data_IF_269428786641
#
_entry.id   IF_269428786641
#
_cell.length_a   1.000
_cell.length_b   1.000
_cell.length_c   1.000
_cell.angle_alpha   90.00
_cell.angle_beta   90.00
_cell.angle_gamma   90.00
#
_symmetry.space_group_name_H-M   'P 1'
#
loop_
_entity.id
_entity.type
_entity.pdbx_description
1 polymer ?
#
# COMPACT_ATOMS: atom_id res chain seq x y z
N UNK A 1 2.41 31.47 -1.77
CA UNK A 1 1.99 30.21 -2.91
C UNK A 1 1.19 29.07 -2.43
N UNK A 2 0.06 28.92 -2.46
CA UNK A 2 -0.98 28.13 -2.48
C UNK A 2 -1.02 26.83 -3.18
N UNK A 3 -0.80 25.67 -2.31
CA UNK A 3 -0.79 24.59 -3.24
C UNK A 3 -2.26 23.57 -2.59
N UNK A 4 -2.96 23.19 -3.86
CA UNK A 4 -3.96 21.91 -3.48
C UNK A 4 -3.50 20.69 -3.96
N UNK A 5 -3.07 20.28 -2.67
CA UNK A 5 -3.10 18.58 -2.10
C UNK A 5 -2.31 18.11 -3.07
N UNK A 6 -2.49 16.74 -2.71
CA UNK A 6 -2.34 14.88 -3.21
C UNK A 6 -0.79 15.29 -3.91
N UNK A 7 0.43 15.80 -3.04
CA UNK A 7 1.61 15.52 -3.60
C UNK A 7 1.82 14.24 -3.52
N UNK A 8 1.14 13.45 -2.51
CA UNK A 8 1.76 12.11 -2.61
C UNK A 8 0.70 10.97 -3.29
N UNK A 9 -0.10 11.64 -4.50
CA UNK A 9 -0.56 10.83 -5.40
C UNK A 9 0.07 9.47 -6.07
N UNK A 10 -0.19 9.88 -7.31
CA UNK A 10 0.51 8.56 -8.13
C UNK A 10 1.67 9.02 -9.06
N UNK A 11 2.24 10.47 -8.50
CA UNK A 11 3.72 10.83 -9.52
C UNK A 11 5.24 10.22 -8.33
N UNK A 12 5.86 10.24 -9.59
CA UNK A 12 6.96 10.07 -8.81
C UNK A 12 7.36 11.31 -8.18
N UNK A 13 8.90 11.14 -6.94
CA UNK A 13 9.56 12.43 -6.22
C UNK A 13 8.61 13.43 -5.81
N UNK A 14 7.66 13.01 -4.76
CA UNK A 14 7.02 13.99 -3.96
C UNK A 14 7.80 14.59 -3.36
N UNK A 15 9.27 13.96 -3.10
CA UNK A 15 10.06 14.55 -2.12
C UNK A 15 11.01 15.85 -2.71
N UNK A 16 11.41 15.47 -4.01
CA UNK A 16 11.90 17.01 -4.78
C UNK A 16 11.13 18.09 -4.82
N UNK A 17 9.37 17.95 -4.86
CA UNK A 17 9.16 18.75 -5.19
C UNK A 17 8.78 19.66 -3.42
N UNK A 18 8.78 18.77 -2.18
CA UNK A 18 8.79 19.22 -1.09
C UNK A 18 10.17 20.32 -1.01
N UNK A 19 11.14 19.64 -1.46
CA UNK A 19 12.64 20.45 -0.90
C UNK A 19 12.52 21.61 -1.98
N UNK A 20 11.91 21.47 -3.16
CA UNK A 20 11.52 22.74 -3.40
C UNK A 20 10.57 23.73 -3.05
N UNK A 21 9.37 23.73 -2.54
CA UNK A 21 8.90 24.10 -1.67
C UNK A 21 9.36 24.71 -0.37
N UNK A 22 9.99 24.31 0.12
CA UNK A 22 10.73 24.74 1.24
C UNK A 22 11.72 26.03 1.05
N UNK A 23 12.04 26.36 -0.06
CA UNK A 23 12.76 27.24 -0.68
C UNK A 23 11.99 28.45 -0.83
N UNK A 24 10.69 28.39 -0.83
CA UNK A 24 9.50 29.70 -0.76
C UNK A 24 9.43 29.99 0.91
N UNK A 25 9.67 31.58 -0.01
CA UNK A 25 9.21 32.36 1.27
C UNK A 25 7.38 32.01 2.23
N UNK A 26 6.73 32.06 1.47
CA UNK A 26 5.39 31.94 2.06
C UNK A 26 4.73 30.67 0.80
N UNK A 27 4.21 29.29 1.72
CA UNK A 27 3.58 28.26 1.12
C UNK A 27 2.50 28.31 2.23
N UNK A 28 1.53 27.63 1.37
CA UNK A 28 0.34 27.64 2.62
C UNK A 28 -0.32 25.95 1.63
N UNK A 29 -0.81 24.82 2.19
CA UNK A 29 -1.25 23.66 2.07
C UNK A 29 -2.73 23.73 2.43
N UNK A 30 -3.42 22.97 1.13
CA UNK A 30 -4.57 22.58 1.44
C UNK A 30 -4.71 20.73 0.96
N UNK A 31 -4.63 20.33 2.26
CA UNK A 31 -4.69 19.07 2.36
C UNK A 31 -5.52 18.18 1.64
N UNK A 32 -4.65 16.84 0.54
CA UNK A 32 -5.73 15.82 -0.11
C UNK A 32 -5.55 14.83 0.44
N UNK A 33 -6.40 13.69 0.04
CA UNK A 33 -6.83 12.22 0.72
C UNK A 33 -5.03 11.96 0.78
N UNK A 34 -4.71 11.73 -0.38
CA UNK A 34 -3.01 11.00 -0.39
C UNK A 34 -1.98 11.33 0.46
N UNK A 35 -1.92 12.87 1.13
CA UNK A 35 -1.07 13.56 1.50
C UNK A 35 -1.21 12.47 3.32
N UNK A 36 -2.64 13.53 3.68
CA UNK A 36 -3.20 12.14 4.98
C UNK A 36 -2.57 10.90 5.24
N UNK A 37 -3.00 10.21 4.20
CA UNK A 37 -2.65 8.40 4.51
C UNK A 37 -1.05 8.74 4.28
N UNK A 38 0.10 9.37 3.82
CA UNK A 38 1.34 9.52 4.12
C UNK A 38 1.79 10.05 5.48
N UNK A 39 0.72 11.13 5.73
CA UNK A 39 0.61 11.62 7.51
C UNK A 39 0.54 10.23 8.75
N UNK A 40 -0.68 10.08 8.01
CA UNK A 40 -0.85 8.35 8.71
C UNK A 40 -0.08 7.37 8.93
N UNK A 41 1.19 7.43 7.65
CA UNK A 41 2.05 6.31 7.54
C UNK A 41 3.44 7.20 8.61
N UNK A 42 3.87 8.24 8.34
CA UNK A 42 4.84 8.66 9.26
C UNK A 42 4.63 8.68 10.56
N UNK A 43 3.91 9.12 10.90
CA UNK A 43 2.92 8.68 12.83
C UNK A 43 3.28 7.01 12.92
N UNK A 44 2.96 6.04 11.87
CA UNK A 44 3.26 4.50 12.00
C UNK A 44 1.90 3.59 11.94
N UNK A 45 0.99 4.11 11.50
CA UNK A 45 -0.45 3.80 11.55
C UNK A 45 -0.14 2.71 9.98
N UNK A 46 -0.09 1.35 10.56
CA UNK A 46 0.21 -0.22 9.95
C UNK A 46 -0.62 -0.12 8.52
N UNK A 47 -2.03 0.21 8.45
CA UNK A 47 -2.95 0.59 7.65
C UNK A 47 -2.28 1.59 6.43
N UNK A 48 -2.16 2.73 6.95
CA UNK A 48 -1.99 3.79 6.05
C UNK A 48 -0.67 3.28 5.53
N UNK A 49 0.59 3.16 6.75
CA UNK A 49 1.74 2.17 5.54
C UNK A 49 1.50 1.69 3.91
N UNK A 50 0.35 0.34 5.08
CA UNK A 50 0.28 -0.62 3.66
C UNK A 50 -0.75 -0.07 2.27
N UNK A 51 -1.03 1.37 3.04
CA UNK A 51 -1.57 1.80 1.56
C UNK A 51 -0.89 2.51 0.80
N UNK A 52 0.03 2.90 1.26
CA UNK A 52 1.32 4.24 0.83
C UNK A 52 2.15 2.85 0.10
N UNK A 53 2.25 1.92 0.55
CA UNK A 53 3.08 0.75 -0.38
C UNK A 53 2.37 0.29 -1.42
N UNK A 54 1.38 -0.34 -1.12
CA UNK A 54 -0.42 -0.30 -2.28
C UNK A 54 0.06 0.86 -3.87
N UNK A 55 0.10 1.93 -3.23
CA UNK A 55 -0.64 2.62 -4.22
C UNK A 55 1.10 3.25 -5.39
N UNK A 56 2.14 3.00 -4.10
CA UNK A 56 3.56 3.03 -4.59
C UNK A 56 4.18 2.41 -5.66
N UNK A 57 3.73 0.65 -5.61
CA UNK A 57 4.13 -0.52 -6.32
C UNK A 57 2.65 -0.54 -7.21
N UNK A 58 1.72 0.20 -7.57
CA UNK A 58 0.91 0.06 -8.50
C UNK A 58 0.91 0.81 -9.40
N UNK A 59 1.83 1.73 -8.92
CA UNK A 59 2.71 3.11 -10.24
C UNK A 59 4.07 3.03 -10.66
N UNK A 60 4.51 2.02 -9.93
CA UNK A 60 6.11 1.67 -10.21
C UNK A 60 6.97 2.66 -9.41
N UNK A 61 6.39 3.16 -8.17
CA UNK A 61 7.23 4.14 -8.18
C UNK A 61 8.45 3.91 -6.55
N UNK A 62 8.61 3.01 -6.91
CA UNK A 62 9.70 2.46 -5.49
C UNK A 62 10.46 3.14 -4.92
N UNK A 63 10.99 4.15 -5.92
CA UNK A 63 12.25 5.05 -6.02
C UNK A 63 12.35 5.93 -5.34
N UNK A 64 10.35 6.37 -4.93
CA UNK A 64 9.81 7.45 -3.97
C UNK A 64 10.37 6.49 -2.59
N UNK A 65 9.98 5.81 -2.10
CA UNK A 65 10.36 5.15 -0.83
C UNK A 65 11.44 4.94 -0.52
N UNK A 66 12.65 3.82 -1.43
CA UNK A 66 13.68 3.25 -1.09
C UNK A 66 15.05 4.73 -1.15
N UNK A 67 14.60 5.65 -2.61
CA UNK A 67 15.69 6.59 -2.47
C UNK A 67 15.17 8.01 -2.08
N UNK A 68 13.83 8.18 -2.22
CA UNK A 68 13.35 9.84 -2.05
C UNK A 68 13.71 9.85 0.10
N UNK A 69 12.83 8.55 0.68
CA UNK A 69 12.67 8.51 1.44
C UNK A 69 13.53 7.77 2.40
N UNK A 70 14.31 6.73 2.20
CA UNK A 70 15.92 6.07 2.80
C UNK A 70 14.76 4.74 3.25
N UNK A 71 13.43 4.58 2.67
CA UNK A 71 12.56 3.26 3.72
C UNK A 71 12.64 2.43 2.87
N UNK A 72 13.76 0.89 3.19
CA UNK A 72 13.85 -0.11 2.90
C UNK A 72 12.54 -0.80 2.42
N UNK A 73 12.62 -2.06 1.21
CA UNK A 73 11.68 -2.69 0.82
C UNK A 73 12.05 -4.40 1.09
N UNK A 74 13.13 -4.49 1.09
CA UNK A 74 13.56 -5.63 1.31
C UNK A 74 13.25 -6.82 2.41
N UNK A 75 12.38 -6.18 3.37
CA UNK A 75 12.03 -7.53 4.03
C UNK A 75 10.52 -7.77 3.28
N UNK A 76 9.73 -6.62 3.09
CA UNK A 76 8.45 -7.18 2.22
C UNK A 76 8.93 -7.77 0.83
N UNK A 77 10.20 -7.94 -0.22
CA UNK A 77 10.23 -8.23 -1.24
C UNK A 77 10.58 -9.89 -1.04
N UNK A 78 11.10 -10.12 0.27
CA UNK A 78 11.69 -11.62 0.55
C UNK A 78 10.08 -12.37 1.01
N UNK A 79 9.54 -11.74 1.61
CA UNK A 79 8.12 -11.74 1.83
C UNK A 79 7.27 -12.52 0.73
N UNK A 80 7.01 -11.52 -0.37
CA UNK A 80 6.11 -11.31 -1.54
C UNK A 80 7.02 -12.82 -2.20
N UNK A 81 8.19 -13.12 -2.62
CA UNK A 81 9.03 -14.44 -2.96
C UNK A 81 8.74 -15.54 -1.72
N UNK A 82 8.45 -15.78 -0.92
CA UNK A 82 8.23 -16.15 0.53
C UNK A 82 7.15 -17.27 -0.49
N UNK A 83 6.01 -16.08 -0.02
CA UNK A 83 4.55 -16.76 -0.06
C UNK A 83 4.06 -16.56 -2.05
N UNK A 84 4.62 -15.79 -2.69
CA UNK A 84 3.48 -15.31 -3.73
C UNK A 84 4.81 -15.78 -5.18
N UNK A 85 5.77 -16.52 -4.80
CA UNK A 85 6.03 -16.66 -5.98
C UNK A 85 5.78 -17.37 -7.20
N UNK A 86 4.73 -18.29 -7.05
CA UNK A 86 3.96 -18.78 -8.10
C UNK A 86 2.55 -18.15 -8.57
N UNK A 87 2.60 -16.92 -7.37
CA UNK A 87 1.18 -16.65 -8.21
C UNK A 87 1.56 -16.08 -9.39
N UNK A 88 0.04 -15.72 -10.11
CA UNK A 88 -0.31 -15.22 -11.12
C UNK A 88 0.04 -13.94 -11.34
N UNK A 89 0.50 -13.13 -12.25
CA UNK A 89 0.70 -11.51 -11.49
C UNK A 89 0.23 -10.93 -12.72
N UNK A 90 -0.28 -11.69 -13.56
CA UNK A 90 -0.99 -10.66 -15.14
C UNK A 90 -1.98 -9.31 -14.61
N UNK A 91 -2.59 -9.30 -13.13
CA UNK A 91 -3.64 -8.40 -12.62
C UNK A 91 -2.97 -7.53 -11.87
N UNK A 92 -1.50 -8.01 -11.07
CA UNK A 92 -0.81 -6.89 -10.14
C UNK A 92 0.29 -6.14 -11.30
N UNK A 93 0.68 -6.41 -12.45
CA UNK A 93 1.53 -5.65 -13.03
C UNK A 93 1.18 -4.06 -13.05
N UNK A 94 2.28 -3.43 -12.49
CA UNK A 94 2.05 -1.97 -12.10
C UNK A 94 1.26 -1.30 -13.88
N UNK A 95 0.78 -0.07 -13.80
CA UNK A 95 0.13 0.70 -14.55
C UNK A 95 1.07 1.26 -15.30
N UNK A 96 1.09 1.17 -16.50
CA UNK A 96 2.08 1.52 -17.65
C UNK A 96 2.18 3.27 -17.11
N UNK A 97 3.57 3.83 -17.21
CA UNK A 97 3.59 4.81 -16.95
C UNK A 97 4.76 5.46 -17.86
N UNK A 98 4.86 6.51 -19.14
CA UNK A 98 5.81 6.44 -20.16
C UNK A 98 6.82 7.01 -19.12
N UNK A 99 6.62 7.34 -17.89
CA UNK A 99 8.16 8.09 -17.36
C UNK A 99 8.48 7.15 -16.26
N UNK A 100 8.17 6.10 -16.28
CA UNK A 100 8.45 4.89 -15.51
C UNK A 100 10.29 4.67 -15.48
N UNK A 101 10.97 4.62 -14.36
CA UNK A 101 12.32 4.80 -14.07
C UNK A 101 12.93 3.28 -14.92
N UNK A 102 12.06 2.42 -14.18
CA UNK A 102 12.97 0.87 -14.32
C UNK A 102 11.68 -0.05 -14.59
N UNK A 103 11.80 -0.06 -15.99
CA UNK A 103 10.57 -1.11 -16.48
C UNK A 103 11.22 -2.50 -16.79
N UNK A 104 12.06 -2.75 -16.64
CA UNK A 104 12.99 -4.52 -16.72
C UNK A 104 11.89 -5.33 -16.60
N UNK A 105 11.68 -6.37 -17.31
CA UNK A 105 10.77 -6.98 -16.93
C UNK A 105 10.81 -7.88 -15.67
N UNK A 106 11.78 -8.20 -15.49
CA UNK A 106 12.48 -8.71 -14.02
C UNK A 106 11.94 -7.86 -12.67
N UNK A 107 12.28 -6.44 -13.03
CA UNK A 107 11.88 -5.22 -11.65
C UNK A 107 10.29 -5.31 -11.67
N UNK A 108 9.52 -5.50 -12.89
CA UNK A 108 8.10 -5.29 -12.73
C UNK A 108 7.01 -6.34 -12.31
N UNK A 109 7.79 -7.77 -12.87
CA UNK A 109 7.58 -8.77 -11.83
C UNK A 109 7.88 -9.05 -10.20
N UNK A 110 8.91 -8.40 -9.74
CA UNK A 110 9.22 -8.23 -8.55
C UNK A 110 8.10 -7.28 -7.98
N UNK A 111 7.89 -5.96 -8.14
CA UNK A 111 6.98 -4.96 -8.19
C UNK A 111 5.32 -5.42 -8.04
N UNK A 112 5.07 -6.39 -8.95
CA UNK A 112 3.82 -7.14 -8.98
C UNK A 112 3.34 -7.79 -7.80
N UNK A 113 4.62 -8.69 -7.41
CA UNK A 113 4.60 -9.66 -6.63
C UNK A 113 4.10 -8.92 -5.14
N UNK A 114 5.31 -8.18 -4.75
CA UNK A 114 5.17 -6.84 -3.82
C UNK A 114 3.69 -6.80 -3.76
N UNK A 115 2.86 -5.94 -4.51
CA UNK A 115 1.78 -5.28 -4.95
C UNK A 115 0.72 -6.26 -4.65
N UNK A 116 0.29 -7.42 -5.03
CA UNK A 116 -0.07 -8.87 -4.88
C UNK A 116 0.44 -8.88 -2.91
N UNK A 117 1.18 -9.00 -2.90
CA UNK A 117 1.22 -9.32 -0.95
C UNK A 117 0.89 -8.57 -0.36
N UNK A 118 1.49 -7.06 -0.13
CA UNK A 118 1.23 -5.77 0.12
C UNK A 118 -0.75 -5.75 0.31
N UNK A 119 -1.30 -6.11 -1.14
CA UNK A 119 -2.97 -5.84 -1.17
C UNK A 119 -3.38 -6.62 0.26
N UNK A 120 -3.14 -8.01 -0.61
CA UNK A 120 -4.03 -9.15 0.69
C UNK A 120 -3.55 -8.35 2.78
N UNK A 121 -2.32 -8.25 2.76
CA UNK A 121 -2.14 -7.73 4.12
C UNK A 121 -2.70 -6.00 4.43
N UNK A 122 -3.16 -5.69 3.27
CA UNK A 122 -3.30 -4.18 3.35
C UNK A 122 -5.31 -4.54 3.89
N UNK A 123 -5.91 -5.54 3.33
CA UNK A 123 -6.66 -5.63 3.42
C UNK A 123 -7.30 -6.70 4.88
N UNK A 124 -6.43 -7.52 5.20
CA UNK A 124 -6.34 -8.46 6.36
C UNK A 124 -6.34 -6.77 7.32
N UNK A 125 -5.58 -6.19 7.61
CA UNK A 125 -5.52 -5.08 8.28
C UNK A 125 -6.79 -4.51 8.26
N UNK A 126 -7.39 -4.02 7.26
CA UNK A 126 -8.58 -2.98 7.01
C UNK A 126 -9.73 -3.47 7.79
N UNK A 127 -10.18 -5.37 7.51
CA UNK A 127 -10.73 -5.66 8.30
C UNK A 127 -11.18 -5.87 9.98
N UNK A 128 -9.33 -5.55 10.13
CA UNK A 128 -9.38 -5.60 12.05
C UNK A 128 -9.45 -4.31 12.29
N UNK A 129 -9.49 -3.09 11.06
CA UNK A 129 -9.80 -1.61 11.80
C UNK A 129 -10.93 -1.87 11.70
N UNK A 130 -12.29 -2.21 10.91
CA UNK A 130 -13.51 -1.98 10.77
C UNK A 130 -14.35 -2.39 11.63
N UNK A 131 -13.57 -3.94 11.80
CA UNK A 131 -13.98 -4.72 13.14
C UNK A 131 -14.14 -3.81 14.91
N UNK A 132 -12.79 -3.63 14.78
CA UNK A 132 -12.83 -2.18 15.99
C UNK A 132 -13.25 -1.09 15.82
N UNK A 133 -13.78 -0.52 15.22
CA UNK A 133 -14.52 1.05 14.83
C UNK A 133 -15.62 0.70 14.39
N UNK A 134 -16.85 0.13 14.63
CA UNK A 134 -17.86 -0.21 14.21
C UNK A 134 -18.99 1.13 13.77
N UNK A 135 -18.50 2.16 14.32
CA UNK A 135 -19.44 3.62 14.33
C UNK A 135 -18.62 4.50 13.02
N UNK A 136 -17.67 3.83 12.34
CA UNK A 136 -17.68 3.98 11.37
C UNK A 136 -18.24 3.73 9.93
N UNK A 137 -19.13 3.11 10.60
CA UNK A 137 -19.89 2.41 9.62
C UNK A 137 -19.49 1.41 8.09
N UNK A 138 -18.21 1.12 8.18
CA UNK A 138 -17.31 0.41 7.35
C UNK A 138 -17.40 -0.75 6.69
N UNK A 139 -18.87 -1.63 7.40
CA UNK A 139 -18.85 -3.15 7.55
C UNK A 139 -18.82 -3.41 5.82
N UNK A 140 -19.93 -2.93 5.27
CA UNK A 140 -19.67 -3.41 3.59
C UNK A 140 -18.44 -2.90 2.98
N UNK A 141 -17.52 -2.60 3.48
CA UNK A 141 -16.70 -2.53 2.59
C UNK A 141 -15.34 -3.32 3.56
N UNK A 142 -15.33 -4.57 4.41
CA UNK A 142 -14.55 -5.49 4.83
C UNK A 142 -14.63 -6.25 3.58
N UNK A 143 -14.43 -6.54 2.44
CA UNK A 143 -14.35 -7.28 1.69
C UNK A 143 -13.88 -8.38 1.48
N UNK A 144 -12.50 -8.76 2.40
CA UNK A 144 -12.18 -9.92 2.29
C UNK A 144 -12.59 -11.03 3.41
N UNK A 145 -13.64 -10.43 4.45
CA UNK A 145 -14.62 -11.50 4.66
C UNK A 145 -15.81 -11.10 4.55
N UNK A 146 -16.49 -10.98 2.87
CA UNK A 146 -17.41 -10.84 2.10
C UNK A 146 -17.15 -12.22 1.00
N UNK A 147 -15.69 -12.61 0.96
CA UNK A 147 -15.27 -13.51 -0.51
C UNK A 147 -15.99 -14.88 0.09
N UNK A 148 -17.09 -15.69 -0.88
CA UNK A 148 -16.81 -16.71 -1.13
C UNK A 148 -15.51 -17.34 -1.52
N UNK A 149 -14.86 -17.74 -1.03
CA UNK A 149 -13.25 -18.35 -1.29
C UNK A 149 -13.82 -19.86 -2.21
N UNK A 150 -14.68 -20.73 -1.99
CA UNK A 150 -14.96 -21.74 -2.71
C UNK A 150 -15.60 -21.49 -4.26
N UNK A 151 -16.63 -20.73 -4.04
CA UNK A 151 -16.78 -20.11 -5.23
C UNK A 151 -16.33 -19.43 -6.27
N UNK A 152 -15.46 -18.73 -5.26
CA UNK A 152 -14.40 -17.17 -6.21
C UNK A 152 -15.58 -16.30 -6.10
N UNK A 153 -16.20 -15.58 -5.64
CA UNK A 153 -16.53 -14.93 -5.11
C UNK A 153 -16.64 -13.46 -4.83
N UNK A 154 -17.00 -12.28 -4.61
CA UNK A 154 -17.18 -11.60 -3.34
C UNK A 154 -18.81 -10.97 -3.09
N UNK A 155 -19.05 -10.36 -2.01
CA UNK A 155 -20.52 -9.46 -2.25
C UNK A 155 -19.84 -8.28 -2.16
N UNK A 156 -20.35 -7.12 -2.95
CA UNK A 156 -20.22 -5.32 -3.24
C UNK A 156 -21.32 -4.75 -3.60
N UNK A 157 -21.82 -4.10 -2.72
CA UNK A 157 -23.16 -3.29 -2.75
C UNK A 157 -24.45 -4.23 -2.74
N UNK A 158 -24.66 -5.39 -2.14
CA UNK A 158 -25.69 -6.35 -2.01
C UNK A 158 -25.99 -7.33 -3.45
N UNK A 159 -25.01 -7.14 -3.89
CA UNK A 159 -24.65 -8.03 -5.71
C UNK A 159 -23.13 -8.98 -5.57
N UNK A 160 -23.38 -10.40 -6.01
CA UNK A 160 -22.02 -10.77 -5.93
C UNK A 160 -21.72 -10.86 -7.58
N UNK A 161 -20.40 -10.80 -7.07
CA UNK A 161 -19.28 -10.92 -8.29
C UNK A 161 -18.57 -11.72 -8.17
N UNK A 162 -17.58 -12.23 -9.49
CA UNK A 162 -17.02 -13.11 -9.60
C UNK A 162 -15.51 -12.81 -9.67
N UNK A 163 -14.75 -13.34 -8.58
CA UNK A 163 -13.22 -12.55 -8.37
C UNK A 163 -12.10 -12.31 -9.39
N UNK A 164 -11.49 -11.46 -9.54
CA UNK A 164 -10.59 -11.66 -10.85
C UNK A 164 -9.13 -12.42 -10.72
N UNK A 165 -9.05 -12.69 -9.34
CA UNK A 165 -7.87 -13.18 -8.91
C UNK A 165 -8.62 -14.37 -7.98
N UNK A 166 -8.54 -15.19 -7.50
CA UNK A 166 -8.69 -16.56 -6.28
C UNK A 166 -7.44 -16.84 -5.84
N UNK A 167 -6.36 -16.43 -5.83
CA UNK A 167 -4.98 -16.93 -5.27
C UNK A 167 -5.08 -15.95 -4.15
N UNK A 168 -4.60 -16.78 -2.72
CA UNK A 168 -4.96 -15.95 -1.53
C UNK A 168 -3.85 -16.98 -0.62
N UNK A 169 -2.49 -17.06 -1.00
CA UNK A 169 -1.78 -18.13 -0.69
C UNK A 169 -1.53 -18.12 1.29
N UNK A 170 -2.14 -16.98 1.95
CA UNK A 170 -1.37 -16.59 2.98
C UNK A 170 -2.99 -16.19 3.90
N UNK A 171 -4.05 -16.38 2.87
CA UNK A 171 -5.29 -16.61 3.99
C UNK A 171 -6.20 -17.98 4.35
N UNK A 172 -6.60 -17.87 5.51
CA UNK A 172 -7.19 -18.80 5.60
C UNK A 172 -8.70 -18.42 5.78
N UNK A 173 -9.42 -18.63 5.14
CA UNK A 173 -10.74 -18.72 4.79
C UNK A 173 -11.97 -18.61 6.03
N UNK A 174 -11.54 -19.36 6.89
CA UNK A 174 -12.12 -19.70 8.22
C UNK A 174 -12.10 -18.75 9.31
N UNK A 175 -10.80 -17.41 8.85
CA UNK A 175 -10.12 -16.51 9.70
C UNK A 175 -9.61 -15.08 8.82
N UNK A 176 -10.44 -14.73 7.88
CA UNK A 176 -9.39 -14.11 6.63
C UNK A 176 -8.39 -13.19 7.00
N UNK A 177 -8.88 -12.56 8.33
CA UNK A 177 -8.67 -11.01 8.95
C UNK A 177 -6.94 -11.32 9.37
N UNK A 178 -6.99 -12.64 10.11
CA UNK A 178 -5.77 -12.96 10.60
C UNK A 178 -4.34 -12.97 9.97
N UNK A 179 -3.25 -12.41 10.89
CA UNK A 179 -2.40 -12.37 10.41
C UNK A 179 -1.48 -13.04 10.72
N UNK A 180 -0.45 -13.78 9.87
CA UNK A 180 0.36 -14.56 10.08
C UNK A 180 1.91 -14.17 11.18
N UNK A 181 2.51 -14.49 11.89
CA UNK A 181 3.55 -14.10 12.70
C UNK A 181 4.68 -13.41 11.89
N UNK A 182 4.72 -14.24 10.28
CA UNK A 182 6.15 -13.38 9.52
C UNK A 182 5.57 -12.24 8.90
N UNK A 183 4.24 -12.03 9.09
CA UNK A 183 3.26 -10.80 8.45
C UNK A 183 3.28 -9.91 9.81
N UNK A 184 3.13 -10.48 11.15
CA UNK A 184 3.32 -9.16 12.02
C UNK A 184 4.69 -8.35 12.10
N UNK A 185 5.52 -9.72 11.71
CA UNK A 185 7.01 -9.29 11.91
C UNK A 185 7.41 -8.15 10.74
N UNK A 186 6.70 -8.39 9.64
CA UNK A 186 7.08 -7.49 8.30
C UNK A 186 6.44 -6.23 9.01
N UNK A 187 5.21 -5.95 9.30
CA UNK A 187 4.51 -4.54 9.43
C UNK A 187 5.02 -4.17 10.79
N UNK A 188 5.77 -4.97 11.67
CA UNK A 188 6.29 -4.42 13.08
C UNK A 188 7.88 -3.59 12.45
N UNK A 189 8.33 -4.21 11.63
CA UNK A 189 9.36 -3.82 10.64
C UNK A 189 9.12 -2.46 9.73
N UNK A 190 8.23 -2.63 9.27
CA UNK A 190 7.66 -1.21 8.13
C UNK A 190 7.25 -0.25 9.34
N UNK A 191 7.01 -0.47 9.99
CA UNK A 191 6.43 0.92 11.07
C UNK A 191 7.99 1.35 11.80
N UNK A 192 8.79 1.00 12.22
CA UNK A 192 10.26 1.31 12.55
C UNK A 192 10.34 1.67 11.38
N UNK A 193 10.18 1.72 9.96
CA UNK A 193 11.44 1.71 9.25
C UNK A 193 10.55 3.51 8.62
N UNK A 194 9.20 3.30 8.31
CA UNK A 194 8.89 4.75 8.56
C UNK A 194 8.92 5.89 9.27
N UNK A 195 8.59 5.54 10.43
CA UNK A 195 8.86 6.18 11.90
C UNK A 195 10.28 7.25 11.94
N UNK A 196 11.44 5.89 11.36
CA UNK A 196 12.80 6.53 10.93
C UNK A 196 12.89 6.99 9.97
N UNK A 197 12.27 7.42 9.29
CA UNK A 197 12.67 8.20 7.70
C UNK A 197 12.94 9.63 8.55
N UNK A 198 14.10 10.03 8.77
CA UNK A 198 13.86 11.42 9.04
C UNK A 198 13.59 12.42 7.88
N UNK A 199 13.88 12.28 6.81
CA UNK A 199 13.03 13.26 5.63
C UNK A 199 11.82 13.02 5.82
N UNK A 200 11.38 12.38 5.84
CA UNK A 200 9.36 11.39 5.39
C UNK A 200 9.39 12.58 7.17
N UNK A 201 9.53 12.55 8.01
CA UNK A 201 9.32 13.30 9.39
C UNK A 201 9.88 14.73 9.51
N UNK A 202 10.25 15.02 8.08
CA UNK A 202 10.15 16.28 8.40
C UNK A 202 9.52 17.15 7.23
N UNK A 203 9.07 16.48 6.16
CA UNK A 203 7.85 16.52 4.83
C UNK A 203 6.67 16.23 5.12
N UNK A 204 6.46 15.74 6.05
CA UNK A 204 4.74 15.65 6.75
C UNK A 204 4.38 16.16 8.01
#
# INVERSE_FOLDING_TARGET
>A
LHIVGDLFDRGPRPDMILERLYQYHDVDFQWGNHDVVWMGAAAGSPLCILTVLKTTLAYNNVDTLERGYGIPLRCLEHYAEEYYAQSDLTRWMPHADPNATDVRPANLARVARMHKAVTVLMLKLEAEVIARNPDFEMQGRDYLRQIDYDAGTVRCGGKVYPLLDCDFPTVDPTAPERLLPREEDIIARLVRDFKGSEKLQKHV
#
